data_IF_233129070113
#
_entry.id   IF_233129070113
#
_cell.length_a   1.000
_cell.length_b   1.000
_cell.length_c   1.000
_cell.angle_alpha   90.00
_cell.angle_beta   90.00
_cell.angle_gamma   90.00
#
_symmetry.space_group_name_H-M   'P 1'
#
loop_
_entity.id
_entity.type
_entity.pdbx_description
1 polymer ?
#
# COMPACT_ATOMS: atom_id res chain seq x y z
N UNK A 1 20.33 33.75 12.14
CA UNK A 1 19.35 32.97 11.11
C UNK A 1 18.01 33.08 11.97
N UNK A 2 16.83 33.03 11.72
CA UNK A 2 15.32 33.32 12.06
C UNK A 2 15.15 32.40 12.11
N UNK A 3 13.81 32.17 13.02
CA UNK A 3 13.47 30.59 13.22
C UNK A 3 12.54 30.41 11.72
N UNK A 4 12.26 31.59 11.23
CA UNK A 4 11.59 31.28 9.99
C UNK A 4 12.55 30.43 8.88
N UNK A 5 13.60 31.23 8.87
CA UNK A 5 14.65 30.49 7.92
C UNK A 5 14.85 29.21 8.06
N UNK A 6 15.33 28.58 9.72
CA UNK A 6 15.34 27.19 9.89
C UNK A 6 14.39 26.53 9.32
N UNK A 7 13.09 26.58 9.70
CA UNK A 7 11.96 25.89 9.29
C UNK A 7 11.72 25.27 7.47
N UNK A 8 12.18 26.62 6.75
CA UNK A 8 12.54 26.25 5.16
C UNK A 8 13.55 25.63 5.22
N UNK A 9 14.38 25.76 5.77
CA UNK A 9 15.97 24.88 5.24
C UNK A 9 15.58 23.07 5.89
N UNK A 10 14.55 23.22 6.59
CA UNK A 10 14.34 21.86 6.69
C UNK A 10 13.29 21.28 5.51
N UNK A 11 12.44 21.91 5.76
CA UNK A 11 11.46 21.68 4.49
C UNK A 11 12.46 21.71 2.91
N UNK A 12 13.29 22.35 2.54
CA UNK A 12 13.92 22.08 1.25
C UNK A 12 14.77 20.86 1.71
N UNK A 13 15.26 21.30 3.05
CA UNK A 13 15.95 19.57 3.07
C UNK A 13 15.74 18.44 3.12
N UNK A 14 14.71 18.20 3.58
CA UNK A 14 13.52 16.85 3.11
C UNK A 14 13.30 17.05 1.46
N UNK A 15 12.83 17.90 0.81
CA UNK A 15 12.39 17.76 -0.29
C UNK A 15 13.45 17.10 -0.58
N UNK A 16 15.14 17.65 -0.94
CA UNK A 16 16.14 17.14 -1.89
C UNK A 16 16.31 16.05 -1.28
N UNK A 17 15.63 15.17 0.03
CA UNK A 17 15.86 13.85 0.05
C UNK A 17 15.06 13.34 -0.08
N UNK A 18 13.53 13.43 -0.87
CA UNK A 18 12.68 12.86 -1.57
C UNK A 18 12.98 12.64 -2.96
N UNK A 19 13.46 14.03 -3.66
CA UNK A 19 13.95 13.63 -5.27
C UNK A 19 15.52 12.87 -5.09
N UNK A 20 16.06 12.91 -4.43
CA UNK A 20 17.80 12.11 -4.68
C UNK A 20 16.96 10.44 -4.31
N UNK A 21 15.92 10.63 -3.33
CA UNK A 21 15.44 9.15 -3.71
C UNK A 21 14.75 8.71 -4.58
N UNK A 22 13.84 8.78 -5.32
CA UNK A 22 13.33 9.29 -6.40
C UNK A 22 13.89 8.56 -7.58
N UNK A 23 15.07 9.87 -7.62
CA UNK A 23 16.38 9.74 -8.30
C UNK A 23 16.77 8.02 -8.52
N UNK A 24 16.92 7.77 -7.69
CA UNK A 24 17.82 6.60 -7.46
C UNK A 24 16.49 5.77 -7.33
N UNK A 25 15.78 5.14 -7.30
CA UNK A 25 14.97 4.46 -7.43
C UNK A 25 14.60 4.11 -8.76
N UNK A 26 14.35 5.13 -9.49
CA UNK A 26 14.06 5.01 -11.19
C UNK A 26 15.15 4.67 -11.37
N UNK A 27 15.89 5.41 -11.40
CA UNK A 27 17.28 4.63 -11.75
C UNK A 27 18.01 3.46 -11.92
N UNK A 28 17.46 2.62 -10.47
CA UNK A 28 17.61 1.45 -10.21
C UNK A 28 16.74 0.41 -10.98
N UNK A 29 15.32 1.03 -11.04
CA UNK A 29 14.47 0.12 -11.85
C UNK A 29 14.85 -0.15 -13.00
N UNK A 30 14.76 1.41 -13.83
CA UNK A 30 15.27 0.97 -15.23
C UNK A 30 16.03 -0.13 -15.31
N UNK A 31 17.06 0.02 -14.97
CA UNK A 31 17.83 -1.28 -15.00
C UNK A 31 17.45 -2.38 -15.10
N UNK A 32 16.25 -2.94 -14.43
CA UNK A 32 15.59 -4.27 -14.21
C UNK A 32 13.93 -3.64 -14.98
N UNK A 33 13.60 -3.63 -15.14
CA UNK A 33 12.44 -3.23 -16.05
C UNK A 33 12.82 -4.24 -17.29
N UNK A 34 11.66 -5.19 -17.85
CA UNK A 34 11.42 -5.77 -18.42
C UNK A 34 10.23 -5.75 -19.87
N UNK A 35 10.23 -4.31 -19.76
CA UNK A 35 9.95 -3.68 -21.15
C UNK A 35 10.45 -2.69 -21.35
N UNK A 36 11.33 -2.57 -22.32
CA UNK A 36 12.29 -1.38 -22.85
C UNK A 36 10.94 0.12 -23.19
N UNK A 37 10.37 0.00 -22.87
CA UNK A 37 9.44 1.55 -23.15
C UNK A 37 9.62 2.03 -21.21
N UNK A 38 9.24 0.87 -20.71
CA UNK A 38 9.31 0.80 -18.73
C UNK A 38 10.68 1.26 -18.17
N UNK A 39 11.86 1.09 -18.89
CA UNK A 39 12.88 1.34 -19.20
C UNK A 39 13.40 2.89 -19.15
N UNK A 40 12.83 2.70 -20.43
CA UNK A 40 13.08 4.58 -20.74
C UNK A 40 12.57 5.37 -20.14
N UNK A 41 11.00 5.23 -19.93
CA UNK A 41 10.37 5.83 -19.07
C UNK A 41 10.98 6.44 -17.46
N UNK A 42 11.31 5.07 -16.85
CA UNK A 42 11.88 5.52 -16.07
C UNK A 42 13.13 5.92 -15.63
N UNK A 43 14.04 6.01 -16.69
CA UNK A 43 15.11 6.77 -16.94
C UNK A 43 15.36 8.22 -17.09
N UNK A 44 13.87 8.47 -17.87
CA UNK A 44 13.35 10.05 -18.40
C UNK A 44 13.13 10.42 -16.58
N UNK A 45 12.56 9.59 -16.21
CA UNK A 45 11.69 10.17 -14.57
C UNK A 45 13.59 10.61 -13.82
N UNK A 46 13.98 9.68 -13.40
CA UNK A 46 15.03 9.70 -12.71
C UNK A 46 16.13 11.09 -13.35
N UNK A 47 16.22 11.15 -14.48
CA UNK A 47 16.81 12.80 -14.93
C UNK A 47 15.85 13.97 -14.23
N UNK A 48 14.68 13.75 -14.24
CA UNK A 48 14.03 15.05 -13.77
C UNK A 48 14.05 15.27 -12.39
N UNK A 49 14.34 14.00 -11.66
CA UNK A 49 14.15 13.81 -10.35
C UNK A 49 15.94 14.49 -9.43
N UNK A 50 16.48 14.03 -10.70
CA UNK A 50 18.16 14.80 -10.23
C UNK A 50 18.15 16.34 -10.56
N UNK A 51 17.56 16.68 -11.12
CA UNK A 51 16.80 18.31 -11.54
C UNK A 51 16.55 19.10 -10.99
N UNK A 52 15.23 18.32 -9.78
CA UNK A 52 14.85 18.61 -8.63
C UNK A 52 15.29 18.31 -7.54
N UNK A 53 16.17 17.78 -7.49
CA UNK A 53 17.24 17.69 -6.11
C UNK A 53 17.62 19.14 -6.35
N UNK A 54 18.25 19.11 -8.12
CA UNK A 54 19.62 20.15 -7.93
C UNK A 54 18.86 21.66 -7.48
N UNK A 55 17.63 21.62 -7.32
CA UNK A 55 16.78 22.90 -7.09
C UNK A 55 17.14 23.26 -5.66
N UNK A 56 16.47 21.85 -5.44
CA UNK A 56 16.42 22.22 -3.58
C UNK A 56 17.73 22.12 -2.91
N UNK A 57 18.77 21.23 -3.27
CA UNK A 57 20.12 21.83 -3.00
C UNK A 57 20.63 23.18 -2.95
N UNK A 58 20.86 23.82 -4.37
CA UNK A 58 20.73 24.92 -4.30
C UNK A 58 20.20 26.08 -3.76
N UNK A 59 19.18 25.75 -3.17
CA UNK A 59 18.13 26.60 -2.08
C UNK A 59 18.86 26.31 -0.78
N UNK A 60 18.99 25.10 -0.24
CA UNK A 60 19.49 24.56 1.22
C UNK A 60 21.24 25.40 0.92
N UNK A 61 21.96 25.66 -0.14
CA UNK A 61 22.80 26.33 0.04
C UNK A 61 22.78 27.82 0.37
N UNK A 62 22.48 28.52 -0.45
CA UNK A 62 21.89 29.74 -0.72
C UNK A 62 21.80 30.44 0.92
N UNK A 63 20.63 29.63 1.52
CA UNK A 63 20.42 29.39 3.08
C UNK A 63 21.38 28.92 3.58
N UNK A 64 22.83 29.11 3.32
CA UNK A 64 23.81 28.34 4.39
C UNK A 64 23.85 27.35 4.76
N UNK A 65 23.01 26.61 4.68
CA UNK A 65 22.92 24.78 4.99
C UNK A 65 23.87 24.11 4.44
N UNK A 66 24.56 23.22 5.35
CA UNK A 66 25.31 22.20 5.09
C UNK A 66 25.07 21.51 3.45
N UNK A 67 26.03 21.68 2.92
CA UNK A 67 25.90 21.00 1.55
C UNK A 67 25.96 19.38 0.97
N UNK A 68 25.78 18.58 2.46
CA UNK A 68 26.10 17.47 2.42
C UNK A 68 25.17 16.76 2.16
N UNK A 69 24.42 15.82 1.08
CA UNK A 69 23.16 15.14 0.58
C UNK A 69 22.67 14.73 1.87
N UNK A 70 21.33 14.66 1.84
CA UNK A 70 20.58 14.14 2.92
C UNK A 70 20.79 12.51 3.03
N UNK A 71 20.94 11.30 4.16
CA UNK A 71 21.06 10.38 3.93
C UNK A 71 19.45 9.68 3.62
N UNK A 72 19.57 8.21 2.25
CA UNK A 72 18.60 8.07 2.09
C UNK A 72 18.06 7.07 3.08
N UNK A 73 16.57 6.64 3.03
CA UNK A 73 15.69 5.58 3.66
C UNK A 73 15.82 4.54 3.15
N UNK A 74 15.81 3.39 4.35
CA UNK A 74 15.78 1.97 3.99
C UNK A 74 14.71 1.82 3.12
N UNK A 75 13.57 2.20 3.19
CA UNK A 75 12.14 2.20 2.38
C UNK A 75 12.92 1.92 1.26
N UNK A 76 13.22 3.41 0.63
CA UNK A 76 13.94 3.22 -0.80
C UNK A 76 14.40 1.97 -1.33
N UNK A 77 15.43 1.43 -0.65
CA UNK A 77 16.32 0.45 -0.59
C UNK A 77 15.26 -0.80 -0.86
N UNK A 78 14.64 -0.92 0.22
CA UNK A 78 13.48 -2.27 0.20
C UNK A 78 12.82 -2.07 -1.00
N UNK A 79 12.51 -1.38 -1.47
CA UNK A 79 11.49 -1.06 -2.92
C UNK A 79 12.46 -0.97 -3.91
N UNK A 80 13.72 -0.88 -4.28
CA UNK A 80 14.65 -0.64 -5.20
C UNK A 80 15.06 -2.42 -5.42
N UNK A 81 15.19 -3.61 -4.01
CA UNK A 81 15.57 -4.77 -3.83
C UNK A 81 14.28 -5.40 -4.09
N UNK A 82 13.30 -5.27 -3.93
CA UNK A 82 11.52 -6.03 -4.47
C UNK A 82 11.64 -6.00 -6.21
N UNK A 83 11.80 -4.72 -6.60
CA UNK A 83 11.92 -4.12 -7.83
C UNK A 83 12.89 -5.04 -8.71
N UNK A 84 13.98 -5.21 -8.38
CA UNK A 84 15.62 -5.98 -8.34
C UNK A 84 14.74 -8.13 -8.48
N UNK A 85 14.23 -8.25 -7.66
CA UNK A 85 13.93 -9.51 -7.02
C UNK A 85 12.65 -9.78 -8.04
N UNK A 86 11.44 -8.96 -8.26
CA UNK A 86 10.15 -9.45 -9.12
C UNK A 86 9.96 -8.60 -10.42
N UNK A 87 11.07 -7.56 -10.62
CA UNK A 87 10.86 -6.88 -11.70
C UNK A 87 10.33 -5.10 -11.64
N UNK A 88 10.89 -4.75 -12.27
CA UNK A 88 10.63 -3.15 -11.84
C UNK A 88 8.91 -2.77 -11.97
N UNK A 89 8.13 -3.63 -12.97
CA UNK A 89 6.43 -3.50 -13.28
C UNK A 89 5.77 -3.51 -12.13
N UNK A 90 6.22 -4.67 -11.14
CA UNK A 90 5.57 -5.51 -9.60
C UNK A 90 5.41 -4.27 -8.94
N UNK A 91 6.63 -3.23 -8.58
CA UNK A 91 6.10 -2.15 -8.01
C UNK A 91 5.81 -1.01 -8.33
N UNK A 92 5.60 -0.77 -9.99
CA UNK A 92 4.77 0.70 -10.81
C UNK A 92 3.79 1.26 -10.01
N UNK A 93 2.74 0.47 -9.07
CA UNK A 93 2.13 0.60 -8.23
C UNK A 93 2.36 1.61 -6.88
N UNK A 94 3.58 1.25 -6.37
CA UNK A 94 3.96 1.72 -4.82
C UNK A 94 4.70 2.99 -5.68
N UNK A 95 5.48 3.32 -6.55
CA UNK A 95 6.30 4.40 -7.12
C UNK A 95 4.70 5.09 -7.49
N UNK A 96 3.66 5.27 -8.02
CA UNK A 96 2.54 5.75 -8.42
C UNK A 96 2.03 6.56 -6.66
N UNK A 97 2.05 5.49 -5.71
CA UNK A 97 1.55 6.18 -4.36
C UNK A 97 2.79 7.15 -3.43
N UNK A 98 4.00 7.13 -4.39
CA UNK A 98 4.73 8.32 -3.73
C UNK A 98 4.75 9.20 -4.64
N UNK A 99 4.62 9.79 -5.48
CA UNK A 99 4.16 10.78 -6.60
C UNK A 99 2.73 11.21 -6.15
N UNK A 100 1.81 10.58 -6.17
CA UNK A 100 0.71 11.40 -5.47
C UNK A 100 1.09 11.89 -3.67
N UNK A 101 2.37 11.18 -2.96
CA UNK A 101 2.32 11.89 -1.80
C UNK A 101 3.27 13.17 -1.83
N UNK A 102 4.25 12.99 -2.91
CA UNK A 102 5.06 14.03 -2.83
C UNK A 102 4.20 15.20 -3.78
N UNK A 103 2.96 15.17 -4.49
CA UNK A 103 1.95 16.18 -5.36
C UNK A 103 1.60 16.86 -3.85
N UNK A 104 1.21 16.45 -2.78
CA UNK A 104 0.27 16.52 -1.60
C UNK A 104 1.09 17.11 -1.10
N UNK A 105 2.64 16.95 -1.19
CA UNK A 105 3.26 17.27 0.15
C UNK A 105 3.57 18.77 -0.81
N UNK A 106 4.29 18.87 -1.62
CA UNK A 106 4.48 19.98 -2.39
C UNK A 106 3.01 21.60 -2.44
N UNK A 107 1.89 20.70 -3.01
CA UNK A 107 0.85 21.42 -2.72
C UNK A 107 0.45 22.14 -1.18
N UNK A 108 0.78 21.41 -0.57
CA UNK A 108 0.47 21.38 1.11
C UNK A 108 1.66 22.83 1.94
N UNK A 109 3.12 22.59 0.94
CA UNK A 109 4.31 23.68 1.23
C UNK A 109 3.66 24.74 0.34
N UNK A 110 3.45 24.78 -0.78
CA UNK A 110 2.87 26.08 -2.03
C UNK A 110 1.83 26.72 -1.54
N UNK A 111 0.98 26.53 -0.56
CA UNK A 111 0.11 27.05 0.14
C UNK A 111 0.28 27.71 1.32
N UNK A 112 1.42 27.16 2.15
CA UNK A 112 1.81 27.49 3.77
C UNK A 112 2.70 28.62 3.10
N UNK A 113 3.77 28.45 2.18
CA UNK A 113 4.87 29.40 1.89
C UNK A 113 4.38 31.02 0.81
N UNK A 114 3.40 30.50 0.82
CA UNK A 114 3.11 31.81 -0.49
C UNK A 114 3.69 31.44 -1.70
N UNK A 115 4.47 30.87 -2.10
CA UNK A 115 5.57 30.59 -3.28
C UNK A 115 4.88 29.77 -4.46
N UNK A 116 3.67 30.20 -4.60
CA UNK A 116 3.29 29.26 -5.91
C UNK A 116 3.73 28.67 -6.87
N UNK A 117 4.70 29.63 -7.46
CA UNK A 117 4.76 29.32 -8.50
C UNK A 117 6.35 29.00 -9.00
N UNK A 118 7.35 28.64 -7.67
CA UNK A 118 7.99 27.75 -7.53
C UNK A 118 7.95 26.46 -7.34
N UNK A 119 7.29 26.16 -6.56
CA UNK A 119 6.22 24.58 -6.38
C UNK A 119 5.56 24.11 -7.61
N UNK A 120 4.60 24.64 -8.41
CA UNK A 120 4.15 24.59 -9.53
C UNK A 120 5.16 23.39 -10.77
N UNK A 121 5.95 24.10 -11.16
CA UNK A 121 6.99 23.08 -11.70
C UNK A 121 6.99 21.26 -11.63
N UNK A 122 7.20 21.55 -10.36
CA UNK A 122 7.78 20.32 -9.35
C UNK A 122 6.15 19.91 -9.61
N UNK A 123 4.99 20.52 -8.88
CA UNK A 123 3.70 19.60 -8.65
C UNK A 123 3.39 19.27 -10.61
N UNK A 124 3.89 20.14 -11.54
CA UNK A 124 3.33 19.71 -12.97
C UNK A 124 4.25 18.46 -12.98
N UNK A 125 5.38 18.04 -12.96
CA UNK A 125 6.46 17.14 -13.30
C UNK A 125 6.11 16.02 -12.47
N UNK A 126 5.88 15.62 -11.27
CA UNK A 126 5.04 14.47 -9.97
C UNK A 126 4.09 14.44 -10.93
N UNK A 127 3.33 15.27 -11.55
CA UNK A 127 1.99 14.96 -12.07
C UNK A 127 1.95 14.06 -13.08
N UNK A 128 2.88 14.42 -13.84
CA UNK A 128 3.18 13.98 -15.34
C UNK A 128 3.88 12.42 -14.77
N UNK A 129 4.72 12.15 -14.10
CA UNK A 129 5.20 11.13 -13.15
C UNK A 129 4.38 10.00 -12.99
N UNK A 130 3.07 10.40 -12.68
CA UNK A 130 2.38 9.68 -11.66
C UNK A 130 1.43 9.39 -13.37
N UNK A 131 1.31 9.61 -14.24
CA UNK A 131 0.29 8.86 -15.14
C UNK A 131 1.06 8.17 -16.12
N UNK A 132 2.63 8.46 -15.94
CA UNK A 132 2.92 7.64 -16.54
C UNK A 132 3.09 6.17 -15.89
N UNK A 133 3.42 6.53 -14.76
CA UNK A 133 3.77 5.10 -14.03
C UNK A 133 2.49 4.14 -14.62
N UNK A 134 1.26 4.97 -14.34
CA UNK A 134 -0.20 4.59 -14.34
C UNK A 134 -0.07 3.73 -15.75
N UNK A 135 0.27 4.66 -16.73
CA UNK A 135 -0.02 3.74 -17.79
C UNK A 135 1.20 2.70 -18.68
N UNK A 136 2.03 2.75 -17.49
CA UNK A 136 3.42 1.67 -17.64
C UNK A 136 2.70 0.47 -17.08
N UNK A 137 1.90 0.64 -15.95
CA UNK A 137 1.08 -0.22 -15.43
C UNK A 137 -0.02 -1.12 -15.88
N UNK A 138 -0.48 -0.27 -17.37
CA UNK A 138 -1.46 -1.01 -17.86
C UNK A 138 -2.65 -0.69 -17.63
N UNK A 139 -3.02 0.27 -16.92
CA UNK A 139 -3.76 1.57 -17.50
C UNK A 139 -3.95 1.68 -18.59
N UNK A 140 -5.44 1.98 -19.37
CA UNK A 140 -5.63 2.91 -20.62
C UNK A 140 -5.75 4.04 -20.09
N UNK A 141 -4.75 5.00 -20.62
CA UNK A 141 -4.38 5.98 -19.94
C UNK A 141 -5.65 6.88 -20.59
N UNK A 142 -7.06 7.03 -20.01
CA UNK A 142 -8.19 7.94 -20.47
C UNK A 142 -7.13 9.64 -19.78
N UNK A 143 -7.34 10.65 -21.09
CA UNK A 143 -6.42 11.77 -20.69
C UNK A 143 -6.90 12.79 -19.67
N UNK A 144 -8.34 12.04 -19.36
CA UNK A 144 -9.15 13.16 -18.69
C UNK A 144 -8.90 12.65 -17.01
N UNK A 145 -8.84 11.50 -16.32
CA UNK A 145 -8.56 10.59 -15.14
C UNK A 145 -7.51 10.90 -14.77
N UNK A 146 -7.64 11.90 -13.48
CA UNK A 146 -6.46 12.42 -12.20
C UNK A 146 -6.16 10.92 -11.62
N UNK A 147 -4.58 10.82 -11.72
CA UNK A 147 -4.01 9.28 -11.01
C UNK A 147 -4.76 8.85 -9.85
N UNK A 148 -5.16 9.62 -8.99
CA UNK A 148 -5.75 8.84 -7.32
C UNK A 148 -7.08 8.81 -7.46
N UNK A 149 -7.55 8.91 -8.50
CA UNK A 149 -8.92 7.96 -8.57
C UNK A 149 -8.76 6.49 -8.76
N UNK A 150 -7.35 5.67 -8.87
CA UNK A 150 -7.22 4.40 -9.33
C UNK A 150 -5.77 3.53 -8.71
N UNK A 151 -5.96 4.45 -7.75
CA UNK A 151 -4.80 4.02 -6.50
C UNK A 151 -5.41 2.34 -5.55
N UNK A 152 -6.48 2.31 -5.73
CA UNK A 152 -6.99 1.52 -4.40
C UNK A 152 -7.44 -0.09 -5.44
N UNK A 153 -6.91 -0.04 -6.39
CA UNK A 153 -6.79 -1.43 -7.08
C UNK A 153 -5.23 -2.28 -6.98
N UNK A 154 -4.10 -1.67 -6.81
CA UNK A 154 -2.79 -3.04 -6.77
C UNK A 154 -2.67 -2.87 -5.49
N UNK A 155 -3.21 -1.87 -4.31
CA UNK A 155 -2.87 -1.84 -3.12
C UNK A 155 -3.52 -3.18 -2.45
N UNK A 156 -4.81 -3.29 -2.84
CA UNK A 156 -4.83 -4.38 -2.58
C UNK A 156 -4.28 -5.90 -2.04
N UNK A 157 -4.12 -6.50 -2.94
CA UNK A 157 -3.04 -7.57 -3.07
C UNK A 157 -2.08 -7.67 -2.49
N UNK A 158 -1.37 -7.02 -2.28
CA UNK A 158 -0.14 -6.66 -1.84
C UNK A 158 -0.38 -6.43 -0.02
N UNK A 159 -1.42 -5.67 0.11
CA UNK A 159 -2.13 -5.59 1.40
C UNK A 159 -1.88 -6.86 2.02
N UNK A 160 -3.08 -7.37 1.76
CA UNK A 160 -3.46 -8.51 1.86
C UNK A 160 -2.11 -9.78 2.05
N UNK A 161 -1.46 -9.79 1.54
CA UNK A 161 -0.18 -10.86 1.35
C UNK A 161 0.60 -10.41 2.58
N UNK A 162 0.64 -8.78 3.14
CA UNK A 162 1.78 -8.31 3.95
C UNK A 162 0.41 -8.74 5.17
N UNK A 163 -0.72 -8.05 5.33
CA UNK A 163 -1.58 -8.69 6.70
C UNK A 163 -1.80 -10.12 6.93
N UNK A 164 -2.14 -10.80 5.83
CA UNK A 164 -2.08 -12.39 6.01
C UNK A 164 -1.04 -12.70 6.78
N UNK A 165 0.47 -12.69 6.15
CA UNK A 165 1.51 -12.89 6.41
C UNK A 165 1.97 -12.69 7.73
N UNK A 166 1.52 -10.91 8.01
CA UNK A 166 1.86 -10.83 9.55
C UNK A 166 0.73 -11.22 10.41
N UNK A 167 -0.41 -12.06 10.26
CA UNK A 167 -1.43 -12.43 11.23
C UNK A 167 -0.80 -14.23 11.46
N UNK A 168 -0.15 -14.65 10.34
CA UNK A 168 -0.19 -16.20 10.73
C UNK A 168 1.06 -15.91 11.18
N UNK A 169 2.26 -15.09 11.19
CA UNK A 169 3.06 -15.33 12.22
C UNK A 169 3.10 -14.84 13.44
N UNK A 170 2.18 -13.65 13.87
CA UNK A 170 1.88 -13.04 15.25
C UNK A 170 1.41 -14.68 16.27
N UNK A 171 -0.11 -15.07 14.87
CA UNK A 171 -1.03 -15.91 15.60
C UNK A 171 -0.08 -16.97 16.29
N UNK A 172 0.59 -17.86 15.17
CA UNK A 172 1.09 -18.50 16.16
C UNK A 172 2.79 -19.10 16.35
N UNK A 173 3.28 -17.39 16.24
CA UNK A 173 4.50 -17.51 16.85
C UNK A 173 4.21 -17.33 18.53
N UNK A 174 2.70 -16.64 19.01
CA UNK A 174 2.06 -16.51 19.98
C UNK A 174 1.65 -18.27 20.65
N UNK A 175 0.85 -18.86 19.88
CA UNK A 175 0.63 -19.82 20.18
C UNK A 175 2.00 -20.96 20.25
N UNK A 176 3.05 -20.89 19.66
CA UNK A 176 4.17 -21.70 19.52
C UNK A 176 4.68 -21.81 21.72
N UNK A 177 4.45 -20.38 21.76
CA UNK A 177 5.01 -19.55 22.66
C UNK A 177 4.12 -20.01 24.08
N UNK A 178 3.24 -19.68 24.13
CA UNK A 178 2.14 -20.27 24.92
C UNK A 178 2.31 -21.73 25.15
N UNK A 179 2.44 -22.77 24.28
CA UNK A 179 2.83 -23.99 24.55
C UNK A 179 3.92 -24.13 25.11
N UNK A 180 4.49 -23.71 24.73
CA UNK A 180 6.90 -23.34 25.40
C UNK A 180 6.16 -22.96 26.84
N UNK A 181 5.35 -22.27 27.19
CA UNK A 181 5.31 -21.48 28.03
C UNK A 181 4.70 -22.96 29.29
N UNK A 182 3.80 -23.89 28.66
CA UNK A 182 3.33 -24.90 29.69
C UNK A 182 4.55 -26.06 30.23
N UNK A 183 5.84 -25.83 29.29
CA UNK A 183 6.95 -26.50 29.67
C UNK A 183 6.22 -28.52 28.99
N UNK A 184 5.75 -27.71 28.04
CA UNK A 184 5.61 -29.53 27.06
C UNK A 184 7.23 -30.22 26.19
N UNK A 185 7.03 -30.84 25.88
CA UNK A 185 7.77 -31.66 24.82
C UNK A 185 8.16 -30.62 23.24
N UNK A 186 8.99 -30.86 22.63
CA UNK A 186 9.31 -29.97 21.37
C UNK A 186 8.24 -30.95 20.48
N UNK A 187 7.84 -31.69 20.60
CA UNK A 187 6.79 -32.96 19.85
C UNK A 187 5.61 -32.21 20.26
N UNK A 188 4.75 -32.20 21.22
CA UNK A 188 3.66 -31.27 21.42
C UNK A 188 4.03 -29.94 20.88
N UNK A 189 4.67 -28.99 20.81
CA UNK A 189 4.93 -27.84 20.34
C UNK A 189 5.05 -27.51 18.46
N UNK A 190 5.89 -28.81 18.29
CA UNK A 190 5.62 -29.10 16.82
C UNK A 190 4.23 -29.29 16.17
N UNK A 191 3.41 -30.15 16.82
CA UNK A 191 1.95 -30.37 16.88
C UNK A 191 0.77 -29.32 16.64
N UNK A 192 1.57 -28.60 17.98
CA UNK A 192 0.32 -28.02 18.22
C UNK A 192 0.72 -26.72 17.29
N UNK A 193 1.85 -26.52 16.79
CA UNK A 193 2.07 -25.03 15.96
C UNK A 193 1.68 -25.69 14.63
N UNK A 194 1.73 -26.92 14.10
CA UNK A 194 1.66 -27.49 12.82
C UNK A 194 -0.20 -26.80 12.58
N UNK A 195 -0.68 -27.72 13.82
CA UNK A 195 -2.45 -27.60 14.01
C UNK A 195 -2.79 -26.58 13.39
N UNK A 196 -1.94 -25.19 14.29
CA UNK A 196 -2.34 -23.93 14.27
C UNK A 196 -2.02 -23.44 12.98
N UNK A 197 -0.71 -23.59 12.43
CA UNK A 197 -0.36 -22.96 11.08
C UNK A 197 -1.30 -23.67 9.76
N UNK A 198 -2.28 -24.72 9.92
CA UNK A 198 -2.92 -25.54 9.03
C UNK A 198 -4.44 -24.30 9.53
N UNK A 199 -4.97 -24.64 10.66
CA UNK A 199 -6.04 -24.27 10.91
C UNK A 199 -6.26 -22.60 10.57
N UNK A 200 -5.24 -21.62 10.86
CA UNK A 200 -4.78 -20.15 10.68
C UNK A 200 -5.44 -20.06 9.20
N UNK A 201 -4.07 -20.92 8.62
CA UNK A 201 -4.21 -20.92 6.79
C UNK A 201 -5.48 -20.85 6.39
N UNK A 202 -6.33 -21.78 6.56
CA UNK A 202 -7.69 -22.12 6.01
C UNK A 202 -8.75 -21.52 6.46
N UNK A 203 -8.88 -20.79 7.81
CA UNK A 203 -9.72 -20.02 8.25
C UNK A 203 -9.62 -18.91 7.36
N UNK A 204 -7.76 -18.21 7.16
CA UNK A 204 -7.80 -16.71 6.32
C UNK A 204 -8.12 -17.24 4.95
N UNK A 205 -7.83 -18.46 4.29
CA UNK A 205 -8.54 -18.43 3.25
C UNK A 205 -9.84 -18.40 2.68
N UNK A 206 -10.29 -19.07 3.72
CA UNK A 206 -12.17 -19.25 3.97
C UNK A 206 -12.55 -17.65 3.75
N UNK A 207 -12.14 -17.14 4.83
CA UNK A 207 -12.38 -15.46 5.45
C UNK A 207 -12.46 -14.48 4.29
N UNK A 208 -10.75 -14.64 3.37
CA UNK A 208 -10.94 -14.02 2.54
C UNK A 208 -11.83 -14.22 1.22
N UNK A 209 -11.89 -15.38 0.83
CA UNK A 209 -12.68 -15.64 -0.12
C UNK A 209 -14.23 -15.34 -0.18
N UNK A 210 -14.48 -15.93 1.21
CA UNK A 210 -16.20 -15.04 1.72
C UNK A 210 -16.16 -13.69 1.42
N UNK A 211 -15.30 -12.66 1.97
CA UNK A 211 -15.32 -11.39 2.16
C UNK A 211 -15.50 -10.91 0.51
N UNK A 212 -14.02 -11.25 -0.10
CA UNK A 212 -14.76 -10.86 -1.73
C UNK A 212 -15.59 -11.36 -2.69
N UNK A 213 -16.19 -12.82 -2.28
CA UNK A 213 -17.74 -13.02 -2.60
C UNK A 213 -19.15 -11.93 -2.31
N UNK A 214 -18.91 -11.57 -1.08
CA UNK A 214 -19.81 -10.72 -0.61
C UNK A 214 -20.04 -9.84 -0.98
N UNK A 215 -18.89 -9.09 -0.87
CA UNK A 215 -18.40 -7.98 -1.81
C UNK A 215 -18.51 -7.44 -3.22
N UNK A 216 -18.56 -8.60 -4.05
CA UNK A 216 -19.06 -8.83 -5.23
C UNK A 216 -20.45 -8.90 -5.75
N UNK A 217 -20.79 -10.34 -4.86
CA UNK A 217 -22.67 -10.20 -4.40
C UNK A 217 -23.28 -8.73 -3.88
N UNK A 218 -22.85 -8.01 -3.25
CA UNK A 218 -23.28 -6.89 -3.21
C UNK A 218 -22.86 -5.62 -4.13
N UNK A 219 -22.25 -5.72 -4.72
CA UNK A 219 -21.89 -4.99 -5.92
C UNK A 219 -22.74 -4.98 -6.93
N UNK A 220 -22.87 -5.88 -7.16
CA UNK A 220 -23.48 -7.12 -8.62
C UNK A 220 -25.50 -6.99 -8.22
N UNK A 221 -25.32 -6.65 -6.29
CA UNK A 221 -27.59 -6.89 -6.23
C UNK A 221 -27.32 -4.78 -6.72
N UNK A 222 -26.11 -4.05 -6.44
CA UNK A 222 -26.60 -2.85 -6.85
C UNK A 222 -26.66 -2.29 -7.90
N UNK A 223 -25.95 -2.91 -8.62
CA UNK A 223 -25.90 -2.73 -9.91
C UNK A 223 -26.57 -3.37 -10.84
N UNK A 224 -27.19 -4.26 -10.64
CA UNK A 224 -28.54 -4.71 -10.78
C UNK A 224 -29.64 -3.90 -10.49
N UNK A 225 -29.92 -3.11 -9.29
CA UNK A 225 -30.90 -2.21 -9.15
C UNK A 225 -30.87 -1.00 -10.00
N UNK A 226 -29.95 -0.58 -10.42
CA UNK A 226 -29.82 0.77 -10.88
C UNK A 226 -29.65 0.55 -12.39
N UNK A 227 -29.69 -0.56 -12.60
CA UNK A 227 -29.82 -0.81 -14.17
C UNK A 227 -31.52 -0.68 -14.50
N UNK A 228 -31.92 -1.43 -13.24
CA UNK A 228 -33.41 -1.38 -13.49
C UNK A 228 -34.05 -0.08 -13.21
N UNK A 229 -33.72 1.12 -12.62
CA UNK A 229 -34.19 2.51 -12.17
C UNK A 229 -33.99 3.09 -13.31
N UNK A 230 -32.74 3.06 -14.48
CA UNK A 230 -32.21 3.36 -15.58
C UNK A 230 -32.97 3.23 -16.68
N UNK A 231 -33.88 1.49 -16.61
CA UNK A 231 -34.75 0.94 -17.38
C UNK A 231 -36.21 1.31 -17.14
N UNK A 232 -36.45 1.80 -15.79
CA UNK A 232 -38.01 2.17 -15.85
C UNK A 232 -38.06 3.41 -15.19
N UNK A 233 -37.44 4.34 -14.87
CA UNK A 233 -37.39 5.56 -14.48
C UNK A 233 -36.29 6.65 -15.07
N UNK A 234 -35.94 6.53 -16.25
CA UNK A 234 -35.06 6.87 -17.12
C UNK A 234 -35.26 8.44 -16.77
N UNK A 235 -36.34 9.01 -16.56
CA UNK A 235 -36.18 10.42 -16.33
C UNK A 235 -36.21 11.02 -14.94
N UNK A 236 -36.19 9.80 -13.85
CA UNK A 236 -35.84 10.59 -12.83
C UNK A 236 -34.44 10.37 -12.22
N UNK A 237 -33.33 9.14 -12.89
CA UNK A 237 -32.12 8.54 -12.99
C UNK A 237 -31.37 10.21 -13.34
N UNK A 238 -31.94 10.51 -15.12
CA UNK A 238 -31.42 11.50 -15.52
C UNK A 238 -31.21 13.41 -14.56
N UNK A 239 -32.65 13.24 -14.02
CA UNK A 239 -32.40 13.98 -13.10
C UNK A 239 -31.71 14.15 -11.89
N UNK A 240 -31.34 12.96 -11.06
CA UNK A 240 -30.48 12.87 -10.29
C UNK A 240 -28.57 12.75 -10.60
N UNK A 241 -29.24 12.20 -11.74
CA UNK A 241 -27.14 12.86 -12.22
C UNK A 241 -27.16 14.42 -12.56
N UNK A 242 -27.93 14.59 -13.18
CA UNK A 242 -28.06 16.39 -13.31
C UNK A 242 -27.82 16.94 -11.78
N UNK A 243 -28.66 16.70 -10.75
CA UNK A 243 -28.44 16.69 -9.72
C UNK A 243 -26.68 16.75 -9.07
N UNK A 244 -26.67 15.49 -9.12
CA UNK A 244 -24.89 15.54 -8.67
C UNK A 244 -24.17 16.00 -9.34
N UNK A 245 -23.94 16.62 -10.70
CA UNK A 245 -23.33 17.51 -11.45
C UNK A 245 -23.50 19.03 -11.02
N UNK A 246 -24.65 19.70 -10.58
CA UNK A 246 -24.89 20.60 -10.14
C UNK A 246 -24.13 20.77 -8.59
N UNK A 247 -24.16 19.62 -7.81
CA UNK A 247 -23.40 19.70 -6.69
C UNK A 247 -22.09 20.13 -7.10
N UNK A 248 -21.55 19.70 -8.14
CA UNK A 248 -20.09 19.38 -8.46
C UNK A 248 -19.69 20.72 -8.95
N UNK A 249 -20.47 21.95 -9.04
CA UNK A 249 -20.35 23.25 -9.54
C UNK A 249 -20.83 23.61 -11.02
N UNK A 250 -21.43 22.47 -11.88
CA UNK A 250 -22.24 23.25 -13.27
C UNK A 250 -23.51 23.76 -12.75
N UNK A 251 -23.56 24.61 -13.63
CA UNK A 251 -24.86 25.52 -13.83
C UNK A 251 -26.12 24.26 -14.14
N UNK A 252 -27.57 24.53 -13.74
CA UNK A 252 -28.67 23.85 -14.36
C UNK A 252 -28.55 22.94 -15.63
N UNK A 253 -28.34 23.85 -16.77
CA UNK A 253 -28.45 23.95 -18.04
C UNK A 253 -27.35 22.81 -18.35
N UNK A 254 -26.02 23.22 -18.03
CA UNK A 254 -24.67 22.73 -18.34
C UNK A 254 -24.77 20.89 -17.49
N UNK A 255 -25.56 20.78 -16.69
CA UNK A 255 -25.69 19.62 -15.36
C UNK A 255 -26.76 18.85 -16.71
N UNK A 256 -27.92 19.26 -16.68
CA UNK A 256 -28.68 18.54 -18.01
C UNK A 256 -28.05 17.94 -19.27
N UNK A 257 -27.43 19.01 -20.03
CA UNK A 257 -26.90 18.55 -21.13
C UNK A 257 -25.99 17.42 -20.65
N UNK A 258 -25.14 17.69 -20.23
CA UNK A 258 -23.95 16.23 -19.27
C UNK A 258 -25.19 15.22 -19.43
N UNK A 259 -25.81 15.05 -18.53
CA UNK A 259 -26.94 14.02 -17.89
C UNK A 259 -27.89 13.38 -19.34
N UNK A 260 -28.03 14.24 -19.78
CA UNK A 260 -28.83 14.04 -21.22
C UNK A 260 -28.01 13.15 -22.06
N UNK A 261 -26.55 13.47 -22.16
CA UNK A 261 -25.71 13.07 -22.98
C UNK A 261 -25.17 11.53 -22.35
N UNK A 262 -25.29 10.96 -21.19
CA UNK A 262 -24.99 9.97 -20.58
C UNK A 262 -26.12 8.72 -20.18
N UNK A 263 -27.45 9.17 -20.70
CA UNK A 263 -28.31 8.91 -20.66
C UNK A 263 -28.95 8.30 -22.16
N UNK A 264 -28.11 8.65 -22.93
CA UNK A 264 -27.98 8.04 -24.25
C UNK A 264 -27.10 7.12 -24.43
N UNK A 265 -26.25 7.00 -23.52
CA UNK A 265 -25.76 5.33 -23.62
C UNK A 265 -25.83 5.04 -21.97
N UNK A 266 -26.77 3.67 -21.76
CA UNK A 266 -26.95 2.89 -20.53
C UNK A 266 -25.89 2.60 -19.90
N UNK A 267 -24.48 2.22 -20.92
CA UNK A 267 -23.80 1.89 -19.56
C UNK A 267 -22.65 2.93 -19.14
N UNK A 268 -22.42 3.73 -20.13
CA UNK A 268 -22.65 4.43 -19.53
C UNK A 268 -22.81 5.61 -17.94
N UNK A 269 -23.94 5.48 -17.96
CA UNK A 269 -24.97 6.55 -17.36
C UNK A 269 -25.10 5.27 -16.16
N UNK A 270 -25.19 3.81 -16.33
CA UNK A 270 -25.01 2.86 -15.22
C UNK A 270 -23.56 3.13 -14.61
N UNK A 271 -22.09 3.17 -15.18
CA UNK A 271 -21.09 3.10 -14.89
C UNK A 271 -20.48 4.29 -14.20
N UNK A 272 -21.24 5.75 -14.34
CA UNK A 272 -21.26 6.64 -14.06
C UNK A 272 -22.38 6.77 -12.24
N UNK A 273 -23.72 6.58 -12.41
CA UNK A 273 -24.32 6.71 -11.40
C UNK A 273 -23.77 5.81 -10.25
N UNK A 274 -23.34 4.24 -10.46
CA UNK A 274 -22.60 3.85 -9.99
C UNK A 274 -21.79 4.31 -8.91
N UNK A 275 -20.73 5.16 -9.69
CA UNK A 275 -19.89 5.45 -9.10
C UNK A 275 -20.21 6.90 -8.30
N UNK A 276 -21.05 7.47 -8.77
CA UNK A 276 -21.50 8.76 -8.27
C UNK A 276 -22.50 8.74 -6.95
N UNK A 277 -23.24 7.59 -7.32
CA UNK A 277 -24.08 7.68 -6.09
C UNK A 277 -23.94 6.71 -4.94
N UNK A 278 -23.33 5.09 -5.65
CA UNK A 278 -23.39 4.00 -5.10
C UNK A 278 -21.73 4.23 -4.31
N UNK A 279 -20.80 4.62 -4.70
CA UNK A 279 -19.26 4.90 -4.51
C UNK A 279 -18.91 3.63 -5.01
N UNK A 280 -19.32 3.08 -6.09
CA UNK A 280 -18.96 1.68 -6.07
C UNK A 280 -18.81 1.52 -7.50
N UNK A 281 -17.06 0.92 -7.88
CA UNK A 281 -16.67 0.44 -9.52
C UNK A 281 -17.23 -0.42 -9.81
N UNK A 282 -18.02 -0.13 -11.12
CA UNK A 282 -18.47 -1.14 -11.89
C UNK A 282 -17.71 -2.16 -12.73
N UNK A 283 -16.58 -2.14 -12.14
CA UNK A 283 -15.60 -3.21 -12.82
C UNK A 283 -15.93 -4.07 -11.43
N UNK A 284 -15.31 -5.50 -11.92
CA UNK A 284 -15.29 -6.58 -10.90
C UNK A 284 -13.99 -6.72 -10.14
N UNK A 285 -13.40 -6.73 -8.32
CA UNK A 285 -12.44 -6.05 -8.02
C UNK A 285 -11.32 -7.40 -8.11
N UNK A 286 -11.66 -8.46 -8.65
CA UNK A 286 -10.76 -9.60 -8.79
C UNK A 286 -11.84 -10.86 -8.35
N UNK A 287 -10.78 -12.03 -8.70
CA UNK A 287 -11.17 -13.22 -8.42
C UNK A 287 -11.70 -13.61 -6.95
N UNK A 288 -12.09 -14.02 -6.12
CA UNK A 288 -12.89 -14.15 -4.65
C UNK A 288 -11.91 -15.89 -4.40
N UNK A 289 -11.95 -16.65 -5.10
CA UNK A 289 -10.71 -17.68 -5.15
C UNK A 289 -9.52 -17.09 -5.25
N UNK A 290 -9.29 -16.32 -6.07
CA UNK A 290 -7.99 -16.06 -5.89
C UNK A 290 -7.07 -15.25 -4.56
N UNK A 291 -8.17 -14.42 -4.19
CA UNK A 291 -7.86 -13.44 -2.61
C UNK A 291 -7.93 -14.25 -1.69
N UNK A 292 -9.04 -15.21 -1.79
CA UNK A 292 -8.86 -16.24 -0.13
C UNK A 292 -7.21 -17.53 -0.43
N UNK A 293 -6.95 -17.35 -1.65
CA UNK A 293 -5.77 -18.48 -1.92
C UNK A 293 -4.62 -17.45 -1.33
N UNK A 294 -4.51 -16.45 -2.16
CA UNK A 294 -3.38 -15.82 -1.71
C UNK A 294 -3.05 -15.34 -0.21
N UNK A 295 -4.26 -15.20 0.64
CA UNK A 295 -4.31 -14.69 1.96
C UNK A 295 -4.32 -15.68 2.62
N UNK A 296 -4.35 -16.98 2.58
CA UNK A 296 -4.21 -18.21 3.03
C UNK A 296 -2.50 -18.64 2.99
N UNK A 297 -2.03 -19.06 1.98
CA UNK A 297 -0.79 -18.90 1.41
C UNK A 297 0.05 -18.09 1.94
N UNK A 298 -0.16 -16.79 1.80
CA UNK A 298 0.54 -15.37 2.79
C UNK A 298 0.57 -16.10 4.54
N UNK A 299 -0.35 -16.86 5.15
CA UNK A 299 -0.56 -16.52 6.80
C UNK A 299 0.02 -17.82 6.79
N UNK A 300 -0.20 -18.57 6.08
CA UNK A 300 0.76 -20.07 6.20
C UNK A 300 2.26 -20.16 6.35
N UNK A 301 2.27 -19.29 5.55
CA UNK A 301 3.98 -18.74 5.42
C UNK A 301 4.56 -18.01 6.18
N UNK A 302 3.60 -16.67 6.83
CA UNK A 302 4.34 -16.53 8.44
C UNK A 302 4.00 -17.17 10.11
N UNK A 303 3.15 -18.35 9.54
CA UNK A 303 2.96 -19.40 10.63
C UNK A 303 3.89 -20.26 10.46
N UNK A 304 4.45 -20.66 8.96
CA UNK A 304 5.65 -21.16 9.15
C UNK A 304 7.00 -21.04 10.35
N UNK A 305 7.08 -19.50 10.20
CA UNK A 305 8.34 -19.24 10.79
C UNK A 305 9.04 -19.61 11.85
N UNK A 306 7.97 -19.34 13.31
CA UNK A 306 8.57 -20.12 14.52
C UNK A 306 8.73 -21.53 14.38
N UNK A 307 8.44 -22.47 13.83
CA UNK A 307 8.05 -23.54 13.27
C UNK A 307 9.63 -24.04 12.93
N UNK A 308 10.18 -23.58 12.14
CA UNK A 308 11.42 -23.60 11.22
C UNK A 308 12.71 -24.47 12.23
N UNK A 309 12.59 -23.45 13.23
CA UNK A 309 14.14 -24.16 14.10
C UNK A 309 13.73 -25.38 14.77
N UNK A 310 12.28 -25.87 15.19
CA UNK A 310 12.32 -27.00 15.99
C UNK A 310 12.07 -28.31 14.88
N UNK A 311 12.67 -28.15 13.25
CA UNK A 311 12.49 -29.23 12.07
C UNK A 311 14.09 -29.30 12.54
N UNK A 312 14.95 -28.43 12.81
CA UNK A 312 16.65 -28.66 12.78
C UNK A 312 17.24 -28.91 14.05
N UNK A 313 16.36 -28.24 15.31
CA UNK A 313 17.42 -28.08 16.52
C UNK A 313 16.36 -28.34 17.45
N UNK A 314 16.99 -29.19 18.77
CA UNK A 314 15.83 -29.40 19.72
C UNK A 314 15.93 -28.84 21.36
N UNK A 315 15.00 -28.58 22.17
CA UNK A 315 15.04 -28.28 23.62
C UNK A 315 15.58 -26.61 23.65
N UNK A 316 16.23 -25.79 24.58
CA UNK A 316 15.71 -24.59 24.59
C UNK A 316 16.48 -23.99 23.40
N UNK A 317 17.55 -24.58 22.63
CA UNK A 317 18.21 -24.05 21.59
C UNK A 317 17.20 -23.42 20.32
N UNK A 318 16.33 -24.37 20.17
CA UNK A 318 15.15 -24.63 19.18
C UNK A 318 14.23 -22.74 19.44
N UNK A 319 14.21 -22.81 20.54
CA UNK A 319 13.05 -21.49 21.53
C UNK A 319 13.36 -20.75 21.28
N UNK A 320 15.31 -20.48 21.59
CA UNK A 320 16.07 -18.69 21.03
C UNK A 320 15.92 -18.72 19.73
N UNK A 321 16.23 -20.02 18.76
CA UNK A 321 16.27 -19.25 17.72
C UNK A 321 14.76 -18.82 17.08
N UNK A 322 13.72 -19.88 17.56
CA UNK A 322 12.35 -19.51 17.34
C UNK A 322 12.07 -17.91 17.52
N UNK A 323 12.34 -17.61 18.69
CA UNK A 323 11.96 -16.12 19.29
C UNK A 323 12.81 -14.82 18.56
N UNK A 324 14.23 -15.36 17.97
CA UNK A 324 14.89 -14.45 17.40
C UNK A 324 14.52 -14.24 16.03
N UNK A 325 13.98 -15.40 15.19
CA UNK A 325 13.52 -15.47 14.05
C UNK A 325 12.42 -14.65 13.30
N UNK A 326 11.25 -15.00 14.73
CA UNK A 326 10.27 -14.53 14.61
C UNK A 326 10.35 -12.98 14.65
N UNK A 327 11.07 -12.50 15.92
CA UNK A 327 11.46 -10.87 15.84
C UNK A 327 12.02 -10.53 14.39
N UNK A 328 12.33 -10.77 13.82
CA UNK A 328 13.43 -10.48 13.09
C UNK A 328 12.09 -10.30 11.83
N UNK A 329 11.29 -11.62 11.68
CA UNK A 329 10.53 -11.18 10.74
C UNK A 329 9.11 -10.31 10.95
N UNK A 330 9.00 -10.16 12.03
CA UNK A 330 7.61 -9.07 13.15
C UNK A 330 8.58 -7.62 12.35
N UNK A 331 10.04 -7.59 12.82
CA UNK A 331 10.83 -6.16 12.47
C UNK A 331 11.01 -6.05 10.59
N UNK A 332 10.74 -7.10 9.79
CA UNK A 332 10.76 -7.51 8.20
C UNK A 332 9.18 -7.11 7.85
N UNK A 333 8.23 -7.49 8.35
CA UNK A 333 7.03 -6.98 7.80
C UNK A 333 6.93 -5.37 8.48
N UNK A 334 6.82 -5.21 9.62
CA UNK A 334 6.75 -3.78 9.80
C UNK A 334 7.20 -2.96 8.95
N UNK A 335 8.59 -3.45 8.81
CA UNK A 335 9.53 -2.14 7.63
C UNK A 335 9.00 -2.58 6.59
N UNK A 336 8.49 -3.61 6.01
CA UNK A 336 7.60 -3.64 4.69
C UNK A 336 6.22 -2.83 4.68
N UNK A 337 5.68 -3.06 5.74
CA UNK A 337 4.35 -2.19 6.06
C UNK A 337 5.12 -0.75 5.50
N UNK A 338 6.04 -0.38 5.99
CA UNK A 338 6.09 1.13 5.59
C UNK A 338 6.22 1.73 4.26
N UNK A 339 6.64 0.99 3.18
CA UNK A 339 6.41 0.95 1.88
C UNK A 339 5.09 1.43 1.35
N UNK A 340 3.78 0.48 2.32
CA UNK A 340 2.23 1.40 1.94
C UNK A 340 1.88 2.15 2.71
N UNK A 341 2.67 2.62 3.96
CA UNK A 341 1.74 3.93 4.97
C UNK A 341 2.59 5.16 5.18
N UNK A 342 3.87 5.18 4.08
CA UNK A 342 4.63 6.78 3.69
C UNK A 342 5.78 6.54 5.24
N UNK A 343 5.38 6.11 6.04
CA UNK A 343 6.50 6.14 7.36
C UNK A 343 7.73 5.57 7.41
N UNK A 344 8.73 6.16 8.46
CA UNK A 344 9.59 5.26 7.79
C UNK A 344 9.95 4.14 8.49
N UNK A 345 11.11 3.49 7.88
CA UNK A 345 10.62 1.93 7.97
C UNK A 345 11.08 1.01 9.48
N UNK A 346 12.43 1.80 9.98
CA UNK A 346 12.74 1.58 11.35
C UNK A 346 11.43 1.41 11.88
N UNK A 347 10.77 2.86 12.14
CA UNK A 347 9.65 3.06 13.10
C UNK A 347 8.47 2.06 13.28
N UNK A 348 8.39 1.42 11.96
CA UNK A 348 6.90 1.12 11.18
C UNK A 348 7.43 -0.53 11.66
N UNK A 349 8.78 -0.85 11.40
CA UNK A 349 9.50 -2.13 12.14
C UNK A 349 9.48 -2.31 13.58
N UNK A 350 9.76 -0.64 14.15
CA UNK A 350 9.79 -1.32 15.76
C UNK A 350 8.40 -1.37 16.76
N UNK A 351 7.55 -0.95 15.90
CA UNK A 351 6.07 -0.86 16.18
C UNK A 351 5.70 -2.26 16.15
N UNK A 352 5.83 -3.12 14.99
CA UNK A 352 5.42 -4.47 14.75
C UNK A 352 6.33 -5.47 15.58
N UNK A 353 7.31 -5.03 16.18
CA UNK A 353 8.08 -5.61 16.92
C UNK A 353 7.88 -5.59 18.43
N UNK A 354 7.41 -4.70 18.56
CA UNK A 354 7.03 -4.53 20.20
C UNK A 354 5.49 -5.34 20.13
N UNK A 355 4.32 -5.73 19.11
CA UNK A 355 3.21 -6.03 18.99
C UNK A 355 3.85 -7.42 18.85
N UNK A 356 4.59 -8.24 18.32
CA UNK A 356 4.97 -9.35 18.73
C UNK A 356 5.91 -9.77 19.70
N UNK A 357 6.43 -9.33 19.99
CA UNK A 357 7.43 -9.64 21.79
C UNK A 357 5.63 -9.81 22.65
N UNK A 358 4.91 -8.81 22.76
CA UNK A 358 4.13 -8.23 23.33
C UNK A 358 3.02 -9.98 23.45
N UNK A 359 2.52 -10.30 22.24
CA UNK A 359 1.77 -11.58 22.15
C UNK A 359 2.44 -12.49 22.57
N UNK A 360 3.61 -12.67 22.17
CA UNK A 360 4.63 -13.72 22.64
C UNK A 360 4.43 -13.73 24.13
N UNK A 361 5.36 -12.87 24.96
CA UNK A 361 4.83 -12.46 26.20
C UNK A 361 3.51 -13.01 26.86
N UNK A 362 2.60 -12.32 26.72
CA UNK A 362 1.38 -12.72 27.22
C UNK A 362 0.85 -14.20 27.24
N UNK A 363 1.22 -14.73 25.92
CA UNK A 363 0.48 -16.54 25.37
C UNK A 363 1.71 -16.77 26.73
N UNK A 364 2.95 -16.70 26.32
CA UNK A 364 4.09 -17.39 27.15
C UNK A 364 3.59 -17.73 29.01
N UNK A 365 3.16 -16.07 29.38
CA UNK A 365 2.84 -16.41 30.39
C UNK A 365 1.18 -16.95 31.14
N UNK A 366 0.70 -16.86 29.68
CA UNK A 366 -0.70 -18.05 30.25
C UNK A 366 -0.15 -19.70 30.20
N UNK A 367 0.19 -19.87 28.85
CA UNK A 367 0.80 -21.13 29.49
C UNK A 367 2.08 -21.67 30.68
N UNK A 368 2.65 -20.59 31.30
CA UNK A 368 3.23 -20.58 32.35
C UNK A 368 2.15 -20.97 33.75
N UNK A 369 1.23 -20.24 33.85
CA UNK A 369 -0.03 -20.62 34.72
C UNK A 369 -0.88 -22.01 34.35
N UNK A 370 -1.16 -21.99 33.30
CA UNK A 370 -1.80 -23.67 33.32
C UNK A 370 -0.58 -24.66 33.80
N UNK A 371 0.74 -24.62 33.34
CA UNK A 371 1.84 -25.64 33.43
C UNK A 371 1.61 -25.58 35.02
N UNK A 372 1.36 -24.83 35.83
CA UNK A 372 1.30 -25.00 37.61
C UNK A 372 0.07 -25.56 37.70
N UNK A 373 -1.27 -24.94 37.14
CA UNK A 373 -2.65 -25.30 37.45
C UNK A 373 -3.22 -26.96 36.76
N UNK A 374 -2.52 -27.34 36.05
CA UNK A 374 -2.43 -28.81 35.50
C UNK A 374 -1.38 -29.63 35.97
#
# INVERSE_FOLDING_TARGET
>A
MNRSDQEDIMIWRENWRRELEGAYLYGALAKWARRAETARALAEMAEQEEQHAALWAALCRDAGADGRPPRRDLRVTIIAWLGRLLGAEAVLGLLVQDELSDISTYVDQAQASGEQERYRMVVSDETAHARSLQVLRGGEARADEEPWHRASGAGGTLRQVVYGFNDGLTANFGLVMGVIGANVSDAVVMLAGIAGLLADALSMASSGYLAARSEDEVRQYHLKLERAEIELMPGEERDELARQYQRKGLTADEARAVADRLMGNPAAALAQLAREELGIDPEPPGSPLREGVVTGIATGLGALIPLIPFLVVQGVQAIWIAIGISMLAHFAVGAGRAVFTGRPALRSGFDMFVVGMGVALVTYLIGLIFAVVL
#
